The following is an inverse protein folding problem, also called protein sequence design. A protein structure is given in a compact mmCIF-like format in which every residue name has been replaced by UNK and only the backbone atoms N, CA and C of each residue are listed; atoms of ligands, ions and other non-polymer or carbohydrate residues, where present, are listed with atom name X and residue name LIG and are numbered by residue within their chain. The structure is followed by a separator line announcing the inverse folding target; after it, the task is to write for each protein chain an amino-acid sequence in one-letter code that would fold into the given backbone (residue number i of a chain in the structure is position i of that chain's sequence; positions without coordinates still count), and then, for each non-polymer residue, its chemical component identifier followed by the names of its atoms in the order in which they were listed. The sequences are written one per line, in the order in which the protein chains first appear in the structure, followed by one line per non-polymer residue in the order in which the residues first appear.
data_IF_690803261599
#
_entry.id   IF_690803261599
#
_cell.length_a   1.000
_cell.length_b   1.000
_cell.length_c   1.000
_cell.angle_alpha   90.00
_cell.angle_beta   90.00
_cell.angle_gamma   90.00
#
_symmetry.space_group_name_H-M   'P 1'
#
loop_
_entity.id
_entity.type
_entity.pdbx_description
1 polymer ?
#
# COMPACT_ATOMS: atom_id res chain seq x y z
N UNK A 1 14.15 -5.58 -22.36
CA UNK A 1 13.72 -5.18 -23.60
C UNK A 1 12.87 -3.85 -23.44
N UNK A 2 12.83 -3.21 -24.66
CA UNK A 2 12.43 -1.68 -25.04
C UNK A 2 11.38 -1.48 -24.52
N UNK A 3 10.81 -0.41 -24.14
CA UNK A 3 9.56 -0.22 -23.96
C UNK A 3 8.60 0.19 -25.26
N UNK A 4 7.73 -0.65 -25.14
CA UNK A 4 6.57 -0.92 -26.55
C UNK A 4 6.44 1.25 -26.48
N UNK A 5 6.47 1.35 -27.77
CA UNK A 5 6.28 2.82 -28.30
C UNK A 5 4.72 3.14 -28.24
N UNK A 6 3.81 2.18 -27.63
CA UNK A 6 2.08 3.17 -27.66
C UNK A 6 2.09 4.08 -26.22
N UNK A 7 2.93 3.32 -25.34
CA UNK A 7 3.21 4.12 -23.95
C UNK A 7 3.27 5.22 -23.91
N UNK A 8 4.78 5.43 -24.45
CA UNK A 8 5.25 6.14 -24.64
C UNK A 8 4.75 7.79 -25.53
N UNK A 9 3.85 7.44 -26.38
CA UNK A 9 2.86 8.20 -27.13
C UNK A 9 1.73 9.23 -26.46
N UNK A 10 0.90 8.20 -25.31
CA UNK A 10 0.44 8.59 -24.57
C UNK A 10 0.49 9.63 -23.59
N UNK A 11 1.80 9.66 -23.18
CA UNK A 11 2.78 10.46 -22.39
C UNK A 11 2.58 11.59 -22.77
N UNK A 12 3.25 11.60 -24.12
CA UNK A 12 3.94 12.99 -24.99
C UNK A 12 2.64 13.37 -25.63
N UNK A 13 1.43 12.72 -25.65
CA UNK A 13 0.00 13.40 -26.28
C UNK A 13 -0.61 14.06 -25.07
N UNK A 14 -0.57 13.84 -23.80
CA UNK A 14 -1.45 14.38 -22.89
C UNK A 14 -0.73 15.31 -22.69
N UNK A 15 0.93 15.29 -22.94
CA UNK A 15 1.58 16.39 -22.32
C UNK A 15 1.30 17.61 -23.58
N UNK A 16 1.48 17.57 -24.60
CA UNK A 16 1.16 18.34 -26.11
C UNK A 16 -0.33 18.95 -25.58
N UNK A 17 -1.23 17.88 -25.61
CA UNK A 17 -2.50 18.70 -25.67
C UNK A 17 -2.97 20.09 -24.17
N UNK A 18 -1.85 19.87 -23.36
CA UNK A 18 -1.88 21.09 -22.33
C UNK A 18 -0.70 22.13 -22.34
N UNK A 19 -0.33 21.94 -24.05
CA UNK A 19 0.75 22.92 -24.40
C UNK A 19 0.14 23.69 -25.14
N UNK A 20 -1.25 23.89 -25.65
CA UNK A 20 -1.89 23.87 -26.73
C UNK A 20 -3.35 24.90 -26.22
N UNK A 21 -3.37 24.68 -25.18
CA UNK A 21 -4.75 26.23 -24.15
C UNK A 21 -4.07 27.52 -24.32
N UNK A 22 -4.79 28.14 -24.97
CA UNK A 22 -4.51 29.34 -25.28
C UNK A 22 -4.31 30.09 -23.88
N UNK A 23 -3.85 31.11 -24.28
CA UNK A 23 -3.53 31.30 -22.42
C UNK A 23 -4.53 33.01 -22.30
N UNK A 24 -5.17 32.84 -22.11
CA UNK A 24 -6.13 33.95 -21.55
C UNK A 24 -5.73 35.15 -21.00
N UNK A 25 -5.31 36.52 -21.93
CA UNK A 25 -4.67 37.56 -21.81
C UNK A 25 -5.58 37.80 -20.60
N UNK A 26 -5.22 38.63 -19.71
CA UNK A 26 -5.59 39.60 -18.69
C UNK A 26 -5.12 40.81 -19.41
N UNK A 27 -5.99 41.47 -20.18
CA UNK A 27 -5.92 42.68 -20.72
C UNK A 27 -7.36 43.68 -20.69
N UNK A 28 -6.44 44.50 -19.53
CA UNK A 28 -7.76 45.92 -19.22
C UNK A 28 -8.46 46.65 -20.10
N UNK A 29 -9.36 46.43 -19.46
CA UNK A 29 -10.91 47.49 -19.87
C UNK A 29 -10.11 49.08 -20.18
N UNK A 30 -10.16 49.65 -21.16
CA UNK A 30 -10.17 51.23 -21.26
C UNK A 30 -11.01 51.39 -23.09
N UNK A 31 -11.96 52.20 -22.94
CA UNK A 31 -12.74 52.49 -24.00
C UNK A 31 -12.36 53.85 -24.61
N UNK A 32 -12.36 54.22 -25.61
CA UNK A 32 -12.84 55.53 -26.06
C UNK A 32 -13.92 54.89 -27.45
N UNK A 33 -14.71 56.36 -27.05
CA UNK A 33 -15.87 56.28 -28.16
C UNK A 33 -15.63 57.28 -29.69
N UNK A 34 -16.07 56.77 -30.36
CA UNK A 34 -16.03 57.90 -31.58
C UNK A 34 -16.41 57.07 -32.77
N UNK A 35 -17.33 57.36 -33.44
CA UNK A 35 -18.67 58.14 -34.64
C UNK A 35 -18.02 57.71 -35.92
N UNK A 36 -19.45 57.60 -36.37
CA UNK A 36 -19.56 57.78 -38.07
C UNK A 36 -18.86 58.11 -39.27
N UNK A 37 -19.05 57.24 -39.96
CA UNK A 37 -19.83 58.03 -41.56
C UNK A 37 -19.69 56.70 -42.59
N UNK A 38 -20.86 56.23 -42.87
CA UNK A 38 -21.12 55.59 -44.53
C UNK A 38 -20.28 56.43 -45.51
N UNK A 39 -20.30 56.20 -46.63
CA UNK A 39 -21.43 55.51 -47.25
C UNK A 39 -21.46 54.79 -48.27
N UNK A 40 -22.57 54.23 -49.35
CA UNK A 40 -23.02 53.42 -50.22
C UNK A 40 -22.40 53.38 -51.45
N UNK A 41 -22.25 52.47 -51.71
CA UNK A 41 -22.18 51.89 -53.49
C UNK A 41 -22.82 50.97 -53.78
N UNK A 42 -24.19 50.86 -54.58
CA UNK A 42 -24.67 49.71 -55.00
C UNK A 42 -23.75 49.29 -56.51
N UNK A 43 -23.70 48.23 -56.72
CA UNK A 43 -24.05 47.66 -58.15
C UNK A 43 -24.37 45.95 -58.17
N UNK A 44 -25.15 45.63 -58.97
CA UNK A 44 -26.30 44.66 -59.31
C UNK A 44 -25.47 43.65 -59.65
N UNK A 45 -26.83 42.55 -59.97
CA UNK A 45 -25.89 40.94 -59.87
C UNK A 45 -25.62 40.38 -61.67
N UNK A 46 -24.85 39.37 -61.15
CA UNK A 46 -24.60 38.45 -62.31
C UNK A 46 -24.92 36.95 -61.87
N UNK A 47 -25.87 36.20 -62.55
CA UNK A 47 -26.19 34.81 -62.65
C UNK A 47 -25.52 33.90 -62.00
N UNK A 48 -26.62 33.57 -61.18
CA UNK A 48 -26.29 31.46 -60.58
C UNK A 48 -25.96 31.05 -61.43
N UNK A 49 -24.93 30.11 -61.50
CA UNK A 49 -24.25 29.25 -61.88
C UNK A 49 -24.58 28.14 -60.31
N UNK A 50 -25.29 26.78 -60.60
CA UNK A 50 -25.43 26.11 -59.88
C UNK A 50 -24.37 24.99 -59.56
N UNK A 51 -24.28 24.87 -58.11
CA UNK A 51 -22.96 24.14 -57.65
C UNK A 51 -23.06 22.56 -58.67
N UNK A 52 -22.18 21.93 -59.39
CA UNK A 52 -22.04 20.64 -59.67
C UNK A 52 -21.50 19.82 -58.30
N UNK A 53 -22.60 18.79 -57.94
CA UNK A 53 -22.20 18.05 -56.99
C UNK A 53 -20.25 17.14 -57.30
N UNK A 54 -19.77 17.34 -56.05
CA UNK A 54 -18.66 16.73 -56.27
C UNK A 54 -18.99 15.11 -55.88
N UNK A 55 -18.79 14.69 -57.22
CA UNK A 55 -18.82 12.64 -57.45
C UNK A 55 -17.23 12.41 -57.22
N UNK A 56 -16.75 12.77 -56.25
CA UNK A 56 -15.84 12.03 -55.98
C UNK A 56 -15.79 11.28 -54.49
N UNK A 57 -15.29 9.86 -54.93
CA UNK A 57 -14.75 9.39 -53.34
C UNK A 57 -14.32 10.02 -52.18
N UNK A 58 -14.80 10.35 -51.27
CA UNK A 58 -14.14 11.45 -50.03
C UNK A 58 -12.48 10.34 -49.85
N UNK A 59 -11.39 11.67 -49.78
CA UNK A 59 -9.98 10.90 -49.66
C UNK A 59 -10.04 10.14 -48.72
N UNK A 60 -9.23 8.98 -48.68
CA UNK A 60 -9.39 8.03 -47.65
C UNK A 60 -7.95 9.24 -47.33
N UNK A 61 -8.76 9.09 -45.28
CA UNK A 61 -7.49 9.79 -44.42
C UNK A 61 -6.25 9.58 -44.67
N UNK A 62 -5.33 9.86 -44.27
CA UNK A 62 -4.24 9.87 -44.31
C UNK A 62 -3.56 8.68 -42.99
N UNK A 63 -2.84 7.85 -43.13
CA UNK A 63 -2.08 7.17 -41.82
C UNK A 63 -2.03 8.03 -40.60
N UNK A 64 -1.44 9.19 -41.29
CA UNK A 64 -1.40 10.45 -39.97
C UNK A 64 -2.76 10.75 -39.55
N UNK A 65 -3.85 11.01 -39.93
CA UNK A 65 -5.21 11.37 -39.19
C UNK A 65 -5.82 10.50 -39.00
N UNK A 66 -5.41 9.18 -39.41
CA UNK A 66 -6.34 7.86 -38.72
C UNK A 66 -5.41 7.74 -37.17
N UNK A 67 -4.01 7.79 -37.29
CA UNK A 67 -3.28 7.70 -36.04
C UNK A 67 -3.73 8.96 -34.64
N UNK A 68 -4.17 10.69 -35.13
CA UNK A 68 -4.52 11.42 -34.33
C UNK A 68 -5.93 11.24 -34.07
N UNK A 69 -6.85 10.41 -35.07
CA UNK A 69 -8.17 10.50 -34.56
C UNK A 69 -7.96 9.17 -33.59
N UNK A 70 -6.94 8.09 -33.31
CA UNK A 70 -6.70 7.00 -32.52
C UNK A 70 -5.98 7.21 -30.86
N UNK A 71 -5.55 8.45 -31.19
CA UNK A 71 -5.32 8.97 -29.46
C UNK A 71 -6.09 10.14 -29.57
N UNK A 72 -6.53 10.97 -29.83
CA UNK A 72 -7.75 11.50 -29.60
C UNK A 72 -8.92 10.76 -28.88
N UNK A 73 -9.39 9.49 -29.28
CA UNK A 73 -10.48 8.55 -29.01
C UNK A 73 -9.71 8.30 -27.29
N UNK A 74 -8.33 8.02 -27.38
CA UNK A 74 -7.68 6.98 -26.27
C UNK A 74 -7.39 8.25 -25.37
N UNK A 75 -7.11 9.57 -25.77
CA UNK A 75 -7.37 11.03 -24.96
C UNK A 75 -8.61 11.01 -23.91
N UNK A 76 -9.69 10.79 -25.24
CA UNK A 76 -11.26 11.33 -24.17
C UNK A 76 -11.74 10.14 -23.50
N UNK A 77 -10.86 8.63 -24.12
CA UNK A 77 -11.56 7.62 -23.20
C UNK A 77 -10.87 7.59 -21.26
N UNK A 78 -9.95 8.12 -21.72
CA UNK A 78 -9.42 8.32 -20.47
C UNK A 78 -9.73 9.12 -19.53
N UNK A 79 -10.47 10.58 -20.09
CA UNK A 79 -10.97 11.24 -19.47
C UNK A 79 -12.45 10.74 -18.95
N UNK A 80 -13.17 9.78 -19.71
CA UNK A 80 -14.01 9.48 -19.11
C UNK A 80 -14.14 8.88 -18.10
N UNK A 81 -13.11 7.53 -18.11
CA UNK A 81 -12.56 6.77 -17.18
C UNK A 81 -12.06 8.15 -16.05
N UNK A 82 -11.69 9.18 -15.82
CA UNK A 82 -11.19 9.48 -14.85
C UNK A 82 -12.32 10.32 -13.75
N UNK A 83 -13.30 11.06 -14.87
CA UNK A 83 -14.29 11.79 -14.29
C UNK A 83 -14.97 10.58 -13.73
N UNK A 84 -15.30 9.31 -13.70
CA UNK A 84 -16.09 8.14 -13.44
C UNK A 84 -15.23 7.78 -12.17
N UNK A 85 -13.97 7.82 -12.52
CA UNK A 85 -12.94 7.42 -10.85
C UNK A 85 -13.60 8.75 -9.73
N UNK A 86 -12.95 10.23 -10.12
CA UNK A 86 -13.95 10.90 -9.48
C UNK A 86 -15.13 10.95 -8.79
N UNK A 87 -15.71 10.44 -9.55
CA UNK A 87 -17.58 10.21 -9.06
C UNK A 87 -17.48 8.94 -7.96
N UNK A 88 -16.84 7.77 -8.39
CA UNK A 88 -16.76 6.77 -7.68
C UNK A 88 -16.38 7.14 -6.05
N UNK A 89 -15.04 7.73 -6.50
CA UNK A 89 -14.27 8.02 -5.09
C UNK A 89 -14.69 9.28 -4.09
N UNK A 90 -15.94 10.17 -4.49
CA UNK A 90 -16.35 10.86 -4.13
C UNK A 90 -15.04 12.15 -4.16
N UNK A 91 -14.32 12.35 -5.06
CA UNK A 91 -13.25 13.16 -5.35
C UNK A 91 -13.49 14.44 -6.15
N UNK A 92 -14.48 14.22 -7.11
CA UNK A 92 -15.09 15.59 -8.02
C UNK A 92 -14.86 16.65 -7.56
N UNK A 93 -14.94 17.23 -6.67
CA UNK A 93 -14.89 18.39 -5.57
C UNK A 93 -13.76 19.08 -5.46
N UNK A 94 -12.45 17.65 -5.31
CA UNK A 94 -11.19 18.02 -4.34
C UNK A 94 -10.72 18.89 -5.55
N UNK A 95 -11.11 18.84 -6.88
CA UNK A 95 -10.53 19.21 -8.24
C UNK A 95 -11.13 20.02 -9.19
N UNK A 96 -12.68 20.68 -8.94
CA UNK A 96 -13.30 21.46 -9.13
C UNK A 96 -12.63 22.79 -9.37
N UNK A 97 -12.39 23.22 -8.49
CA UNK A 97 -11.48 24.76 -8.43
C UNK A 97 -10.42 24.73 -8.85
N UNK A 98 -9.72 23.90 -9.50
CA UNK A 98 -8.11 24.52 -10.01
C UNK A 98 -8.04 23.29 -11.03
N UNK A 99 -8.53 23.98 -12.23
CA UNK A 99 -8.39 23.20 -13.79
C UNK A 99 -6.85 22.53 -14.25
N UNK A 100 -6.07 23.37 -13.35
CA UNK A 100 -4.33 22.69 -14.13
C UNK A 100 -4.12 21.54 -13.06
N UNK A 101 -4.73 21.30 -11.57
CA UNK A 101 -4.58 20.48 -10.86
C UNK A 101 -5.63 19.22 -11.53
N UNK A 102 -6.69 19.35 -12.07
CA UNK A 102 -7.30 18.02 -12.75
C UNK A 102 -6.51 17.82 -13.88
N UNK A 103 -6.30 18.56 -14.70
CA UNK A 103 -5.54 17.92 -16.15
C UNK A 103 -4.17 17.24 -15.31
N UNK A 104 -3.39 17.95 -14.24
CA UNK A 104 -2.46 16.85 -13.51
C UNK A 104 -2.51 15.70 -13.08
N UNK A 105 -3.62 15.78 -12.37
CA UNK A 105 -4.57 14.31 -11.71
C UNK A 105 -4.80 12.87 -13.47
N UNK A 106 -5.25 13.83 -14.08
CA UNK A 106 -5.76 13.65 -15.36
C UNK A 106 -4.61 12.95 -16.01
N UNK A 107 -3.03 13.27 -15.82
CA UNK A 107 -2.36 12.93 -16.38
C UNK A 107 -1.69 11.25 -15.60
N UNK A 108 -1.73 11.93 -14.36
CA UNK A 108 -0.99 10.45 -13.15
C UNK A 108 -1.85 9.48 -13.52
N UNK A 109 -3.71 9.62 -13.08
CA UNK A 109 -4.63 8.68 -13.86
C UNK A 109 -4.08 7.95 -15.15
N UNK A 110 -3.50 8.28 -15.95
CA UNK A 110 -3.51 7.55 -17.39
C UNK A 110 -2.10 6.90 -17.00
N UNK A 111 -1.43 7.75 -17.04
CA UNK A 111 -0.01 6.78 -16.76
C UNK A 111 -0.31 5.77 -15.53
N UNK A 112 -0.85 5.54 -14.53
CA UNK A 112 -1.61 4.59 -13.57
C UNK A 112 -2.14 3.38 -14.47
N UNK A 113 -3.18 4.00 -15.13
CA UNK A 113 -3.94 3.06 -16.18
C UNK A 113 -2.67 2.13 -16.95
N UNK A 114 -1.70 3.00 -17.47
CA UNK A 114 -0.42 1.93 -18.32
C UNK A 114 0.00 1.24 -17.39
N UNK A 115 0.30 1.38 -16.17
CA UNK A 115 0.93 0.88 -15.51
C UNK A 115 0.28 -0.27 -15.01
N UNK A 116 -0.75 -0.26 -14.79
CA UNK A 116 -1.59 -1.47 -14.16
C UNK A 116 -1.98 -2.19 -15.37
N UNK A 117 -2.15 -1.84 -16.55
CA UNK A 117 -2.10 -2.96 -17.69
C UNK A 117 -0.96 -3.67 -17.96
N UNK A 118 -0.06 -2.78 -17.90
CA UNK A 118 1.52 -3.47 -17.74
C UNK A 118 2.10 -4.49 -16.43
N UNK A 119 1.31 -4.55 -15.57
CA UNK A 119 1.62 -4.99 -14.43
C UNK A 119 0.37 -6.39 -14.24
N UNK A 120 -0.62 -5.98 -15.46
CA UNK A 120 -1.46 -7.51 -15.77
C UNK A 120 -0.59 -8.26 -16.61
N UNK A 121 0.09 -7.76 -17.34
CA UNK A 121 0.66 -8.73 -18.35
C UNK A 121 1.59 -9.70 -17.80
N UNK A 122 2.50 -8.47 -16.74
CA UNK A 122 4.03 -9.33 -16.09
C UNK A 122 3.20 -10.27 -15.03
N UNK A 123 1.97 -10.03 -14.32
CA UNK A 123 1.39 -11.11 -13.38
C UNK A 123 0.96 -12.59 -14.19
N UNK A 124 0.64 -11.98 -14.85
CA UNK A 124 0.13 -13.27 -15.42
C UNK A 124 1.11 -14.06 -16.49
N UNK A 125 2.16 -13.35 -17.29
CA UNK A 125 3.40 -13.94 -17.36
C UNK A 125 4.07 -14.63 -16.30
N UNK A 126 4.14 -14.49 -15.02
CA UNK A 126 4.24 -14.77 -13.82
C UNK A 126 3.63 -16.44 -13.21
N UNK A 127 2.27 -16.38 -13.64
CA UNK A 127 1.56 -17.24 -12.96
C UNK A 127 0.60 -16.73 -12.39
N UNK A 128 0.56 -15.63 -11.88
CA UNK A 128 -0.51 -14.97 -10.91
C UNK A 128 -1.62 -14.36 -11.86
N UNK A 129 -3.09 -14.88 -10.96
CA UNK A 129 -4.31 -14.22 -11.60
C UNK A 129 -4.55 -12.90 -11.23
N UNK A 130 -4.01 -12.12 -11.07
CA UNK A 130 -4.29 -10.85 -10.24
C UNK A 130 -5.00 -10.39 -11.66
N UNK A 131 -5.93 -9.17 -11.34
CA UNK A 131 -6.64 -7.77 -12.12
C UNK A 131 -5.63 -6.80 -11.42
N UNK A 132 -5.41 -6.15 -12.14
CA UNK A 132 -4.67 -4.80 -12.05
C UNK A 132 -5.67 -3.99 -12.95
N UNK A 133 -5.82 -2.90 -12.02
CA UNK A 133 -6.83 -1.57 -12.59
C UNK A 133 -7.31 -0.28 -11.71
N UNK A 134 -8.45 0.02 -11.77
CA UNK A 134 -8.93 1.19 -11.19
C UNK A 134 -9.02 1.55 -9.52
N UNK A 135 -7.92 1.30 -8.69
CA UNK A 135 -8.09 1.45 -7.32
C UNK A 135 -8.47 3.29 -6.92
N UNK A 136 -8.69 3.47 -5.34
CA UNK A 136 -8.92 4.44 -5.01
C UNK A 136 -7.28 5.38 -4.80
N UNK A 137 -6.33 4.96 -5.74
CA UNK A 137 -4.71 5.63 -5.91
C UNK A 137 -4.52 6.11 -7.16
N UNK A 138 -5.25 6.02 -8.16
CA UNK A 138 -4.95 6.18 -9.18
C UNK A 138 -4.91 7.69 -10.14
N UNK A 139 -5.06 8.68 -8.89
CA UNK A 139 -4.74 9.81 -8.96
C UNK A 139 -3.29 10.74 -8.18
N UNK A 140 -3.01 9.82 -7.78
CA UNK A 140 -1.41 9.48 -7.11
C UNK A 140 -0.34 9.12 -7.37
N UNK A 141 0.78 9.81 -8.00
CA UNK A 141 2.40 9.21 -8.36
C UNK A 141 2.26 8.44 -7.58
N UNK A 142 3.75 7.56 -8.26
CA UNK A 142 4.10 6.39 -7.24
C UNK A 142 4.66 7.17 -5.98
N UNK A 143 4.95 8.19 -6.00
CA UNK A 143 5.85 9.05 -5.04
C UNK A 143 4.63 9.64 -3.86
N UNK A 144 3.86 10.18 -4.45
CA UNK A 144 2.83 10.74 -3.98
C UNK A 144 1.92 9.63 -2.81
N UNK A 145 1.71 8.18 -3.54
CA UNK A 145 1.35 7.05 -2.70
C UNK A 145 2.51 6.58 -1.84
N UNK A 146 3.55 6.63 -1.75
CA UNK A 146 4.69 6.15 -0.98
C UNK A 146 4.68 6.84 0.24
N UNK A 147 4.57 8.27 -0.04
CA UNK A 147 4.87 8.90 0.66
C UNK A 147 3.61 9.28 2.00
N UNK A 148 2.44 8.82 1.33
CA UNK A 148 1.05 9.13 1.86
C UNK A 148 0.57 7.86 2.62
N UNK A 149 0.75 6.36 1.88
CA UNK A 149 0.44 5.44 2.53
C UNK A 149 1.33 4.42 2.78
N UNK A 150 2.73 4.58 2.57
CA UNK A 150 3.57 3.65 2.82
C UNK A 150 4.51 4.33 4.40
N UNK A 151 4.13 3.77 5.42
CA UNK A 151 5.28 4.18 6.58
C UNK A 151 6.01 2.95 7.46
N UNK A 152 6.07 1.81 6.56
CA UNK A 152 7.15 1.11 7.24
C UNK A 152 8.35 1.16 6.53
N UNK A 153 9.47 1.76 7.21
CA UNK A 153 10.81 2.26 6.83
C UNK A 153 12.12 1.76 7.03
N UNK A 154 12.37 0.52 6.23
CA UNK A 154 13.31 -0.76 6.49
C UNK A 154 13.90 -1.12 5.73
N UNK A 155 15.27 -0.49 5.65
CA UNK A 155 16.17 -0.74 4.56
C UNK A 155 16.76 -2.07 4.87
N UNK A 156 17.68 -2.64 3.59
CA UNK A 156 18.15 -4.04 3.76
C UNK A 156 19.12 -4.15 4.63
N UNK A 157 20.18 -3.07 4.90
CA UNK A 157 21.20 -3.30 6.05
C UNK A 157 20.47 -3.02 7.50
N UNK A 158 19.35 -2.67 7.86
CA UNK A 158 18.48 -2.89 9.08
C UNK A 158 18.24 -4.36 9.27
N UNK A 159 17.31 -4.63 8.39
CA UNK A 159 17.06 -6.13 8.19
C UNK A 159 17.59 -6.85 8.21
N UNK A 160 19.07 -6.76 8.41
CA UNK A 160 20.04 -7.75 8.00
C UNK A 160 20.99 -7.44 9.45
N UNK A 161 21.08 -6.06 10.25
CA UNK A 161 21.39 -5.97 11.60
C UNK A 161 20.79 -6.60 12.62
N UNK A 162 19.35 -6.51 12.40
CA UNK A 162 18.00 -6.79 13.08
C UNK A 162 18.30 -8.54 13.20
N UNK A 163 18.60 -8.96 12.05
CA UNK A 163 18.29 -10.42 12.06
C UNK A 163 20.00 -11.31 12.58
N UNK A 164 21.20 -10.66 12.50
CA UNK A 164 22.26 -11.17 12.75
C UNK A 164 22.29 -11.03 14.36
N UNK A 165 21.89 -9.89 15.06
CA UNK A 165 21.43 -9.66 16.18
C UNK A 165 20.97 -10.56 17.33
N UNK A 166 19.66 -10.93 16.27
CA UNK A 166 18.44 -12.19 17.07
C UNK A 166 18.97 -13.05 16.97
N UNK A 167 19.29 -14.19 15.28
CA UNK A 167 20.19 -15.01 15.94
C UNK A 167 21.37 -15.34 16.64
N UNK A 168 22.31 -14.68 17.01
CA UNK A 168 23.06 -13.78 18.01
C UNK A 168 22.28 -14.30 19.37
N UNK A 169 21.55 -14.10 19.60
CA UNK A 169 20.71 -13.86 20.93
C UNK A 169 19.92 -15.63 21.20
N UNK A 170 19.29 -15.99 19.70
CA UNK A 170 19.11 -17.93 19.76
C UNK A 170 20.13 -18.23 20.19
N UNK A 171 21.57 -18.14 19.90
CA UNK A 171 22.68 -19.12 20.38
C UNK A 171 23.46 -18.82 21.88
N UNK A 172 22.48 -17.74 22.16
CA UNK A 172 23.33 -17.75 24.29
C UNK A 172 22.61 -18.99 24.87
N UNK A 173 23.39 -19.77 25.94
CA UNK A 173 22.81 -20.20 27.12
C UNK A 173 21.83 -19.89 27.76
N UNK A 174 21.39 -20.36 28.06
CA UNK A 174 19.92 -19.84 29.12
C UNK A 174 20.77 -19.36 30.19
N UNK A 175 21.84 -19.29 30.75
CA UNK A 175 22.48 -18.61 31.77
C UNK A 175 23.03 -17.10 30.91
N UNK A 176 23.52 -17.31 29.90
CA UNK A 176 23.77 -15.68 29.43
C UNK A 176 22.83 -15.18 28.78
N UNK A 177 21.61 -15.67 28.49
CA UNK A 177 20.30 -15.24 28.20
C UNK A 177 19.40 -14.29 29.32
N UNK A 178 19.52 -15.37 30.51
CA UNK A 178 19.46 -14.56 31.86
C UNK A 178 20.34 -13.76 32.65
N UNK A 179 21.50 -13.48 31.83
CA UNK A 179 22.06 -12.45 32.63
C UNK A 179 21.93 -10.96 31.62
N UNK A 180 21.41 -11.76 30.12
CA UNK A 180 21.18 -10.17 29.09
C UNK A 180 19.57 -10.00 28.91
N UNK A 181 18.93 -10.46 29.97
CA UNK A 181 17.43 -10.31 30.43
C UNK A 181 17.33 -9.34 31.22
N UNK A 182 18.68 -9.47 32.46
CA UNK A 182 19.07 -8.75 33.88
C UNK A 182 19.77 -7.30 33.41
N UNK A 183 20.06 -7.02 32.34
CA UNK A 183 20.69 -5.92 31.94
C UNK A 183 19.64 -5.01 32.31
N UNK A 184 19.63 -3.66 32.81
CA UNK A 184 18.49 -3.05 33.58
C UNK A 184 17.68 -2.03 32.56
N UNK A 185 17.82 -2.68 30.96
CA UNK A 185 16.90 -2.15 30.24
C UNK A 185 15.54 -2.66 29.60
N UNK A 186 15.23 -4.03 31.02
CA UNK A 186 13.98 -4.49 30.53
C UNK A 186 13.30 -4.36 31.64
N UNK A 187 13.58 -3.79 32.90
CA UNK A 187 12.53 -2.81 34.12
C UNK A 187 13.24 -2.19 34.84
N UNK A 188 14.41 -1.36 34.24
CA UNK A 188 15.12 -0.05 34.52
C UNK A 188 13.57 1.01 33.73
N UNK A 189 13.13 2.17 34.32
CA UNK A 189 12.33 3.00 34.20
C UNK A 189 13.24 3.74 32.53
N UNK A 190 12.24 3.84 31.76
CA UNK A 190 12.88 4.26 30.53
C UNK A 190 14.46 5.07 29.94
N UNK A 191 15.10 4.45 30.18
CA UNK A 191 16.53 4.97 29.52
C UNK A 191 16.27 5.96 28.44
N UNK A 192 14.95 7.33 28.51
CA UNK A 192 15.30 8.20 27.79
C UNK A 192 16.35 9.28 27.46
N UNK A 193 17.10 8.86 26.31
CA UNK A 193 18.32 10.09 25.85
C UNK A 193 17.05 10.61 25.29
N UNK A 194 16.99 11.80 25.73
CA UNK A 194 15.89 12.75 24.86
C UNK A 194 14.56 12.91 24.70
N UNK A 195 13.90 11.50 25.19
CA UNK A 195 12.92 11.61 25.14
C UNK A 195 12.40 9.99 24.01
N UNK A 196 13.87 9.39 23.66
CA UNK A 196 13.87 8.52 22.88
C UNK A 196 14.27 6.95 23.32
N UNK A 197 13.22 5.99 23.38
CA UNK A 197 13.10 5.24 24.42
C UNK A 197 14.22 3.78 23.48
N UNK A 198 14.79 3.17 23.81
CA UNK A 198 15.57 2.06 23.28
C UNK A 198 14.83 0.91 23.48
N UNK A 199 14.71 -0.21 22.57
CA UNK A 199 14.29 -1.58 22.93
C UNK A 199 15.58 -3.01 22.91
N UNK A 200 15.21 -3.90 23.34
CA UNK A 200 15.91 -5.33 22.92
C UNK A 200 15.79 -5.29 21.63
N UNK A 201 16.77 -6.43 21.39
CA UNK A 201 16.90 -6.86 19.92
C UNK A 201 15.77 -8.17 19.93
N UNK A 202 14.86 -8.36 18.85
CA UNK A 202 13.68 -9.23 18.92
C UNK A 202 14.58 -10.93 19.31
N UNK A 203 14.30 -11.37 19.76
CA UNK A 203 14.50 -13.04 19.50
C UNK A 203 13.99 -13.70 18.13
N UNK A 204 14.84 -14.80 17.81
CA UNK A 204 14.42 -15.73 16.72
C UNK A 204 13.97 -16.67 17.08
N UNK A 205 12.70 -17.06 16.52
CA UNK A 205 11.43 -17.98 17.05
C UNK A 205 12.21 -18.96 16.78
N UNK A 206 12.46 -20.66 17.04
CA UNK A 206 12.26 -21.62 16.75
C UNK A 206 12.01 -22.51 15.71
N UNK A 207 12.47 -22.77 14.80
CA UNK A 207 12.03 -23.44 13.63
C UNK A 207 11.17 -24.81 14.23
N UNK A 208 9.92 -24.82 13.15
CA UNK A 208 9.00 -25.74 13.36
C UNK A 208 9.85 -27.14 12.61
N UNK A 209 9.64 -28.30 13.80
CA UNK A 209 10.21 -29.37 13.43
C UNK A 209 9.45 -29.84 12.02
N UNK A 210 10.46 -31.61 11.45
CA UNK A 210 10.01 -31.71 10.13
C UNK A 210 8.50 -32.50 10.25
N UNK A 211 8.44 -33.19 11.72
CA UNK A 211 6.69 -33.33 12.13
C UNK A 211 5.40 -32.49 12.10
N UNK A 212 5.99 -31.63 12.53
CA UNK A 212 4.96 -30.18 12.58
C UNK A 212 5.07 -29.67 11.43
N UNK A 213 5.74 -29.42 10.16
CA UNK A 213 6.23 -29.52 8.96
C UNK A 213 5.02 -30.51 7.97
N UNK A 214 5.20 -31.76 8.38
CA UNK A 214 4.46 -32.94 7.61
C UNK A 214 2.78 -32.33 7.89
N UNK A 215 2.46 -32.03 8.98
CA UNK A 215 1.01 -31.77 9.27
C UNK A 215 0.15 -30.34 9.28
N UNK A 216 0.85 -29.87 8.32
CA UNK A 216 0.23 -28.42 8.42
C UNK A 216 -0.69 -28.88 7.51
N UNK A 217 -1.69 -28.39 7.68
CA UNK A 217 -2.90 -27.99 6.65
C UNK A 217 -2.58 -27.69 5.25
N UNK A 218 -3.32 -28.21 4.02
CA UNK A 218 -3.31 -27.41 2.55
C UNK A 218 -3.78 -25.99 2.40
N UNK A 219 -5.00 -25.91 3.54
CA UNK A 219 -4.88 -23.89 3.25
C UNK A 219 -5.28 -24.11 4.83
N UNK A 220 -5.43 -22.79 5.46
CA UNK A 220 -5.30 -22.23 6.63
C UNK A 220 -5.93 -20.57 6.57
N UNK A 221 -6.76 -20.63 7.56
CA UNK A 221 -7.49 -19.12 7.50
C UNK A 221 -7.95 -18.83 9.33
N UNK A 222 -7.39 -18.06 9.54
CA UNK A 222 -7.44 -17.41 11.15
C UNK A 222 -9.04 -16.58 11.56
N UNK A 223 -9.51 -15.85 10.17
CA UNK A 223 -10.75 -15.56 9.46
C UNK A 223 -12.05 -16.23 10.28
N UNK A 224 -11.78 -17.38 9.50
CA UNK A 224 -12.56 -18.46 9.90
C UNK A 224 -12.65 -19.29 10.99
N UNK A 225 -11.66 -18.61 12.00
CA UNK A 225 -11.33 -19.75 13.40
C UNK A 225 -11.79 -18.14 14.24
N UNK A 226 -12.26 -16.52 13.84
CA UNK A 226 -12.84 -15.43 14.39
C UNK A 226 -11.46 -14.98 15.46
N UNK A 227 -10.25 -15.27 14.64
CA UNK A 227 -9.23 -14.53 15.48
C UNK A 227 -8.66 -12.78 14.07
N UNK A 228 -9.34 -12.78 13.79
CA UNK A 228 -8.87 -11.39 12.80
C UNK A 228 -9.90 -10.59 12.78
N UNK A 229 -9.75 -9.39 13.46
CA UNK A 229 -10.69 -8.06 12.96
C UNK A 229 -11.02 -7.54 11.55
N UNK A 230 -12.09 -6.94 11.02
CA UNK A 230 -12.22 -6.45 10.06
C UNK A 230 -11.37 -5.70 9.60
N UNK A 231 -11.00 -5.31 8.37
CA UNK A 231 -10.19 -4.19 7.65
C UNK A 231 -10.27 -2.70 7.85
N UNK A 232 -9.31 -2.04 8.65
CA UNK A 232 -9.37 -0.75 9.37
C UNK A 232 -8.93 -0.05 7.93
N UNK A 233 -9.09 1.29 8.23
CA UNK A 233 -8.60 2.24 6.78
C UNK A 233 -7.84 3.24 7.85
N UNK A 234 -6.02 2.98 7.64
CA UNK A 234 -5.17 4.30 8.17
C UNK A 234 -5.70 5.96 7.61
N UNK A 235 -6.37 5.82 6.62
CA UNK A 235 -6.51 7.03 5.70
C UNK A 235 -5.30 7.88 5.13
N UNK A 236 -4.87 9.08 5.36
CA UNK A 236 -3.38 9.72 4.40
C UNK A 236 -2.13 9.62 5.55
N UNK A 237 -2.27 8.84 6.33
CA UNK A 237 -0.82 8.47 7.45
C UNK A 237 -0.32 6.98 7.37
N UNK A 238 0.71 7.37 7.34
CA UNK A 238 1.93 6.47 7.32
C UNK A 238 2.29 5.43 8.19
N UNK A 239 0.75 5.25 8.95
CA UNK A 239 1.00 4.49 10.50
C UNK A 239 0.17 2.97 10.13
N UNK A 240 0.76 2.36 8.31
CA UNK A 240 0.73 0.72 8.10
C UNK A 240 1.48 -0.26 9.76
N UNK A 241 2.20 0.41 10.10
CA UNK A 241 3.25 -0.39 11.18
C UNK A 241 2.16 -0.65 12.13
N UNK A 242 1.28 0.38 12.54
CA UNK A 242 0.60 0.44 13.53
C UNK A 242 -0.51 -0.78 13.65
N UNK A 243 -1.54 -0.94 12.20
CA UNK A 243 -2.09 -1.64 11.97
C UNK A 243 -2.18 -3.42 11.97
N UNK A 244 -0.94 -3.64 11.26
CA UNK A 244 0.02 -4.72 11.30
C UNK A 244 0.25 -5.21 12.64
N UNK A 245 0.78 -4.16 13.63
CA UNK A 245 1.17 -5.03 15.01
C UNK A 245 -0.18 -4.91 15.57
N UNK A 246 -1.03 -3.98 15.74
CA UNK A 246 -3.03 -4.53 16.19
C UNK A 246 -3.27 -5.53 16.40
N UNK A 247 -3.24 -6.10 14.57
CA UNK A 247 -3.60 -7.18 14.14
C UNK A 247 -2.89 -8.49 14.82
N UNK A 248 -1.50 -8.41 14.92
CA UNK A 248 -0.94 -9.59 15.37
C UNK A 248 -1.07 -9.59 16.78
N UNK A 249 -0.84 -8.75 17.44
CA UNK A 249 -1.63 -8.65 18.77
C UNK A 249 -3.02 -9.38 19.26
N UNK A 250 -4.17 -8.15 18.64
CA UNK A 250 -5.38 -9.17 18.58
C UNK A 250 -5.71 -10.32 18.43
N UNK A 251 -4.83 -10.74 17.63
CA UNK A 251 -4.60 -12.18 17.12
C UNK A 251 -4.36 -13.30 17.98
N UNK A 252 -3.07 -13.01 19.01
CA UNK A 252 -2.29 -13.20 19.86
C UNK A 252 -3.08 -13.54 21.07
N UNK A 253 -3.48 -12.08 21.39
CA UNK A 253 -4.99 -12.21 22.46
C UNK A 253 -6.03 -13.18 22.49
N UNK A 254 -6.65 -13.78 21.16
CA UNK A 254 -7.94 -14.23 20.51
C UNK A 254 -7.11 -15.44 20.83
N UNK A 255 -6.07 -15.81 20.72
CA UNK A 255 -5.60 -17.60 21.47
C UNK A 255 -5.48 -17.61 22.50
N UNK A 256 -5.04 -16.78 23.51
CA UNK A 256 -4.64 -16.90 24.89
C UNK A 256 -5.68 -16.90 25.93
N UNK A 257 -7.08 -15.98 24.64
CA UNK A 257 -8.43 -15.46 26.17
C UNK A 257 -9.59 -16.49 25.59
N UNK A 258 -9.57 -16.86 24.47
CA UNK A 258 -10.88 -16.30 23.10
C UNK A 258 -11.57 -15.52 23.16
N UNK A 259 -10.95 -14.41 23.20
CA UNK A 259 -11.96 -12.90 22.84
C UNK A 259 -11.27 -12.37 21.95
N UNK A 260 -11.55 -11.47 20.71
CA UNK A 260 -11.24 -11.17 19.91
C UNK A 260 -11.68 -9.46 20.42
N UNK A 261 -10.81 -8.63 20.28
CA UNK A 261 -10.68 -7.51 20.75
C UNK A 261 -10.29 -6.65 19.77
N UNK A 262 -10.79 -5.18 19.38
CA UNK A 262 -10.12 -4.28 18.22
C UNK A 262 -9.38 -3.21 19.21
N UNK A 263 -8.23 -3.28 18.84
CA UNK A 263 -7.16 -2.65 19.59
C UNK A 263 -6.67 -0.88 18.88
N UNK A 264 -6.18 -0.40 19.50
CA UNK A 264 -5.94 1.26 19.17
C UNK A 264 -4.98 1.11 18.04
N UNK A 265 -4.83 1.75 17.27
CA UNK A 265 -3.68 2.44 16.15
C UNK A 265 -3.11 3.64 16.43
N UNK A 266 -4.30 3.95 17.23
CA UNK A 266 -4.00 5.98 17.15
C UNK A 266 -3.35 5.56 18.51
N UNK A 267 -3.08 4.90 19.41
CA UNK A 267 -2.15 5.03 20.93
C UNK A 267 -0.92 4.86 20.50
N UNK A 268 -0.30 3.80 19.26
CA UNK A 268 0.46 3.64 18.77
C UNK A 268 1.39 4.74 18.21
N UNK A 269 0.58 5.79 17.19
CA UNK A 269 1.02 6.69 16.82
C UNK A 269 1.22 7.97 17.42
N UNK A 270 0.12 7.92 18.55
CA UNK A 270 0.55 9.39 19.18
C UNK A 270 1.07 8.94 20.59
N UNK A 271 1.53 7.84 20.79
CA UNK A 271 2.45 7.32 21.67
C UNK A 271 3.74 6.50 21.80
N UNK A 272 4.11 6.08 21.03
CA UNK A 272 5.26 5.02 20.32
C UNK A 272 6.13 5.72 19.67
N UNK A 273 7.51 6.25 20.40
CA UNK A 273 8.96 6.79 19.86
C UNK A 273 9.95 5.69 19.93
N UNK A 274 9.69 4.30 20.23
CA UNK A 274 10.54 3.48 20.11
C UNK A 274 11.39 3.49 18.97
N UNK A 275 12.66 3.23 19.28
CA UNK A 275 13.62 3.20 18.23
C UNK A 275 14.34 1.45 18.15
N UNK A 276 15.59 1.35 17.43
CA UNK A 276 15.93 0.37 17.16
C UNK A 276 17.23 0.48 18.20
N UNK A 277 17.95 -0.78 19.07
CA UNK A 277 18.93 -0.86 19.76
C UNK A 277 19.99 -0.26 18.96
N UNK A 278 20.44 -0.67 17.75
CA UNK A 278 21.88 -0.50 17.05
C UNK A 278 21.23 0.43 16.04
N UNK A 279 20.79 1.15 15.80
CA UNK A 279 20.00 2.37 14.55
C UNK A 279 19.39 3.08 15.68
N UNK A 280 19.66 4.17 15.98
CA UNK A 280 18.37 5.75 16.94
C UNK A 280 18.00 6.51 15.70
N UNK A 281 18.27 6.40 14.51
CA UNK A 281 17.47 6.67 12.84
C UNK A 281 16.31 5.69 12.80
N UNK A 282 16.03 4.72 13.29
CA UNK A 282 15.20 3.89 12.88
C UNK A 282 14.03 3.46 13.83
N UNK A 283 13.31 5.03 14.04
CA UNK A 283 12.44 5.25 15.40
C UNK A 283 11.05 5.40 14.79
N UNK A 284 9.96 4.69 15.75
CA UNK A 284 8.68 4.75 15.34
C UNK A 284 8.26 6.45 15.23
N UNK A 285 7.60 6.91 14.42
CA UNK A 285 7.18 8.68 14.13
C UNK A 285 5.88 8.45 13.79
N UNK A 286 4.74 8.12 14.31
CA UNK A 286 3.07 8.66 14.09
C UNK A 286 2.97 8.08 12.48
N UNK A 287 2.69 9.24 11.91
CA UNK A 287 2.54 9.14 10.70
C UNK A 287 3.43 9.40 9.40
N UNK A 288 4.31 10.09 9.79
CA UNK A 288 5.75 9.43 9.34
C UNK A 288 6.72 8.33 9.11
N UNK A 289 5.84 7.26 9.82
CA UNK A 289 6.44 6.12 9.68
C UNK A 289 6.77 5.38 10.95
N UNK A 290 6.84 4.14 11.27
CA UNK A 290 7.54 2.95 12.31
C UNK A 290 7.63 1.82 11.69
N UNK A 291 7.94 0.79 12.88
CA UNK A 291 8.43 -0.31 12.54
C UNK A 291 7.56 -1.39 13.68
N UNK A 292 6.88 -2.57 12.96
CA UNK A 292 6.04 -3.22 13.66
C UNK A 292 7.13 -3.64 15.08
N UNK A 293 7.92 -4.16 14.78
CA UNK A 293 9.17 -4.72 15.92
C UNK A 293 9.24 -3.86 16.79
N UNK A 294 9.41 -2.51 16.89
CA UNK A 294 9.81 -1.32 17.60
C UNK A 294 8.09 -1.04 18.69
N UNK A 295 6.95 -0.97 17.60
CA UNK A 295 5.13 -1.46 18.00
C UNK A 295 5.08 -2.48 19.15
N UNK A 296 6.19 -3.90 18.70
CA UNK A 296 6.07 -4.46 19.40
C UNK A 296 6.67 -4.79 20.68
N UNK A 297 8.01 -3.75 21.13
CA UNK A 297 8.21 -3.48 22.42
C UNK A 297 7.38 -2.80 23.68
N UNK A 298 7.11 -1.64 22.60
CA UNK A 298 5.88 -0.94 23.16
C UNK A 298 5.03 -1.40 23.64
N UNK A 299 4.08 -2.55 23.15
CA UNK A 299 2.87 -3.05 23.60
C UNK A 299 3.67 -4.24 24.97
N UNK A 300 4.69 -4.80 24.85
CA UNK A 300 5.22 -5.39 25.67
C UNK A 300 5.35 -4.96 27.06
N UNK A 301 5.63 -3.20 26.78
CA UNK A 301 6.00 -2.42 28.00
C UNK A 301 4.59 -1.99 28.45
N UNK A 302 3.64 -1.39 27.47
CA UNK A 302 2.76 -0.40 27.86
C UNK A 302 1.24 -1.38 27.96
N UNK A 303 1.30 -2.27 27.01
CA UNK A 303 0.13 -2.71 26.29
C UNK A 303 -0.73 -1.95 25.15
N UNK A 304 -1.90 -1.98 25.16
CA UNK A 304 -3.04 -1.13 24.16
C UNK A 304 -4.24 -0.81 24.37
N UNK A 305 -4.84 0.03 24.52
CA UNK A 305 -6.20 0.18 24.71
C UNK A 305 -7.12 -0.47 23.68
N UNK A 306 -8.59 -0.46 24.14
CA UNK A 306 -9.55 -0.76 22.60
C UNK A 306 -9.26 0.57 22.16
N UNK A 307 -9.99 0.32 20.58
CA UNK A 307 -10.26 1.31 19.69
C UNK A 307 -11.05 1.91 19.85
N UNK A 308 -12.30 1.42 20.29
CA UNK A 308 -13.22 2.50 21.34
C UNK A 308 -13.16 3.12 22.41
N UNK A 309 -11.88 2.95 22.87
CA UNK A 309 -11.56 4.28 24.41
C UNK A 309 -10.05 5.07 23.56
N UNK A 310 -9.75 4.59 22.32
CA UNK A 310 -8.62 5.74 21.93
C UNK A 310 -8.85 5.53 20.21
N UNK A 311 -9.68 6.60 19.90
CA UNK A 311 -9.97 5.80 18.42
C UNK A 311 -9.13 6.23 17.34
N UNK A 312 -9.38 5.63 16.23
CA UNK A 312 -8.13 6.26 15.46
C UNK A 312 -8.52 7.34 14.49
N UNK A 313 -7.92 8.96 13.96
CA UNK A 313 -7.85 10.17 13.86
C UNK A 313 -6.97 9.98 12.17
N UNK A 314 -5.87 9.12 12.06
CA UNK A 314 -5.40 9.59 10.86
C UNK A 314 -4.43 10.70 10.91
N UNK A 315 -4.15 11.01 11.92
CA UNK A 315 -3.04 12.32 12.18
C UNK A 315 -2.08 11.81 13.57
N UNK A 316 -1.27 12.27 13.15
CA UNK A 316 -0.19 12.23 14.62
C UNK A 316 -0.74 13.17 15.53
N UNK A 317 -0.35 12.84 17.10
CA UNK A 317 -1.12 14.01 18.07
C UNK A 317 -0.62 13.59 18.97
N UNK A 318 -0.94 14.18 20.46
CA UNK A 318 -0.21 14.28 21.35
C UNK A 318 -0.65 13.03 22.08
N UNK A 319 0.42 12.51 22.94
CA UNK A 319 -0.18 10.87 23.71
C UNK A 319 -1.47 10.83 24.95
N UNK A 320 -2.74 11.02 24.34
CA UNK A 320 -3.75 11.08 25.46
C UNK A 320 -3.85 9.93 26.23
N UNK A 321 -3.38 8.18 25.69
CA UNK A 321 -3.38 7.15 26.87
C UNK A 321 -3.71 7.70 28.48
N UNK A 322 -4.23 7.24 28.89
CA UNK A 322 -4.81 7.26 30.45
C UNK A 322 -4.27 6.17 31.00
N UNK A 323 -4.24 5.10 30.37
CA UNK A 323 -3.77 3.56 30.62
C UNK A 323 -2.15 3.55 30.25
N UNK A 324 -1.26 4.76 29.75
CA UNK A 324 0.07 4.37 28.92
C UNK A 324 0.73 5.09 30.24
N UNK A 325 1.68 3.88 30.77
CA UNK A 325 2.83 3.58 31.37
C UNK A 325 1.45 2.78 32.76
N UNK A 326 0.84 2.28 32.92
CA UNK A 326 -0.04 1.37 33.37
C UNK A 326 -0.37 -0.14 32.36
N UNK A 327 0.60 -0.94 32.07
CA UNK A 327 0.42 -2.56 31.71
C UNK A 327 -0.81 -2.89 32.21
N UNK A 328 -0.82 -2.86 33.74
CA UNK A 328 -2.09 -3.88 34.00
C UNK A 328 -3.38 -3.50 34.15
N UNK A 329 -3.77 -2.06 33.31
CA UNK A 329 -5.06 -1.56 33.10
C UNK A 329 -5.14 -1.46 31.45
N UNK A 330 -4.57 -2.12 30.57
CA UNK A 330 -4.19 -2.16 28.94
C UNK A 330 -5.29 -3.36 28.83
N UNK A 331 -5.93 -2.86 27.66
CA UNK A 331 -7.27 -4.02 27.14
C UNK A 331 -6.44 -5.16 26.65
N UNK A 332 -5.15 -5.31 26.22
CA UNK A 332 -4.17 -6.42 25.73
C UNK A 332 -3.40 -5.93 25.81
N UNK A 333 -2.19 -7.33 26.01
CA UNK A 333 -0.43 -7.36 26.41
C UNK A 333 -0.01 -8.75 25.60
N UNK A 334 1.26 -8.33 25.50
CA UNK A 334 2.13 -9.48 24.78
C UNK A 334 2.95 -9.69 26.06
N UNK A 335 2.99 -10.97 26.16
CA UNK A 335 4.18 -11.48 26.98
C UNK A 335 5.76 -11.74 25.99
N UNK A 336 5.88 -11.40 24.94
CA UNK A 336 6.88 -11.51 24.08
C UNK A 336 6.36 -11.21 22.29
N UNK A 337 7.63 -11.69 21.65
CA UNK A 337 7.85 -11.45 20.28
C UNK A 337 8.52 -12.15 19.64
N UNK A 338 8.93 -12.40 18.67
CA UNK A 338 10.00 -12.92 17.90
C UNK A 338 10.08 -13.25 16.43
N UNK A 339 11.32 -13.16 15.82
CA UNK A 339 11.25 -12.90 14.34
C UNK A 339 10.48 -14.59 13.79
N UNK A 340 10.22 -14.36 12.97
CA UNK A 340 10.53 -16.48 12.03
C UNK A 340 11.12 -16.48 11.27
N UNK A 341 11.53 -17.40 11.24
CA UNK A 341 12.56 -17.97 9.37
C UNK A 341 12.10 -16.88 8.41
N UNK A 342 12.93 -16.99 7.57
CA UNK A 342 12.61 -16.63 5.68
C UNK A 342 11.90 -17.43 4.99
N UNK A 343 12.14 -18.84 5.46
CA UNK A 343 11.37 -19.82 4.99
C UNK A 343 9.76 -19.74 5.08
N UNK A 344 9.15 -19.78 3.84
CA UNK A 344 7.71 -19.84 3.57
C UNK A 344 6.96 -20.70 4.58
N UNK A 345 7.87 -22.12 4.36
CA UNK A 345 7.10 -22.88 5.16
C UNK A 345 7.31 -23.10 6.68
N UNK A 346 8.23 -22.43 6.98
CA UNK A 346 8.31 -22.28 8.35
C UNK A 346 7.20 -21.00 9.03
N UNK A 347 7.05 -19.98 7.75
CA UNK A 347 6.16 -18.98 8.11
C UNK A 347 4.40 -19.65 8.34
N UNK A 348 3.98 -20.57 7.72
CA UNK A 348 3.40 -21.08 7.33
C UNK A 348 2.85 -22.07 8.71
N UNK A 349 3.87 -22.41 9.59
CA UNK A 349 4.35 -23.59 10.65
C UNK A 349 3.86 -22.37 11.99
N UNK A 350 4.74 -21.18 12.25
CA UNK A 350 4.53 -19.62 12.76
C UNK A 350 2.90 -19.28 12.64
N UNK A 351 2.18 -18.95 11.47
CA UNK A 351 1.12 -18.83 11.62
C UNK A 351 0.19 -19.65 12.43
N UNK A 352 0.24 -20.88 11.80
CA UNK A 352 -0.67 -21.82 12.18
C UNK A 352 -0.74 -21.85 13.95
N UNK A 353 0.80 -21.77 14.51
CA UNK A 353 1.15 -21.56 15.98
C UNK A 353 0.76 -20.57 16.71
N UNK A 354 1.31 -19.48 16.18
CA UNK A 354 1.28 -17.88 17.08
C UNK A 354 -0.01 -17.20 16.49
N UNK A 355 -0.87 -17.46 15.64
CA UNK A 355 -1.65 -16.73 15.06
C UNK A 355 -1.32 -15.96 13.92
N UNK A 356 -2.21 -14.33 13.60
CA UNK A 356 -1.80 -13.66 12.48
C UNK A 356 -0.34 -13.03 12.53
N UNK A 357 0.38 -13.23 11.41
CA UNK A 357 1.58 -12.56 11.60
C UNK A 357 1.63 -11.02 11.17
N UNK A 358 2.35 -10.51 11.74
CA UNK A 358 2.75 -8.99 11.42
C UNK A 358 4.23 -9.05 10.79
N UNK A 359 3.97 -8.27 9.05
CA UNK A 359 5.00 -8.50 8.54
C UNK A 359 5.51 -7.54 7.36
N UNK A 360 6.60 -7.16 6.86
CA UNK A 360 6.76 -5.98 5.79
C UNK A 360 6.99 -6.28 4.44
N UNK A 361 6.32 -5.34 3.80
CA UNK A 361 6.58 -5.61 2.22
C UNK A 361 6.43 -4.33 1.23
N UNK A 362 7.25 -4.70 0.33
CA UNK A 362 6.89 -3.69 -0.90
C UNK A 362 6.05 -3.67 -1.56
N UNK A 363 4.80 -2.82 -1.07
CA UNK A 363 3.45 -2.42 -1.82
C UNK A 363 3.20 -1.63 -2.86
N UNK A 364 4.66 -1.36 -3.44
CA UNK A 364 4.76 -0.80 -5.22
C UNK A 364 3.08 -1.14 -5.85
N UNK A 365 3.15 -2.52 -6.04
CA UNK A 365 2.46 -3.36 -7.26
C UNK A 365 0.79 -3.14 -6.52
N UNK A 366 0.64 -3.05 -5.03
CA UNK A 366 -0.29 -2.79 -4.36
C UNK A 366 -1.02 -1.78 -5.12
N UNK A 367 -0.82 -0.67 -5.32
CA UNK A 367 -1.38 0.56 -5.74
C UNK A 367 -2.42 0.07 -6.76
N UNK A 368 -2.49 -0.70 -7.75
CA UNK A 368 -3.26 -0.68 -8.76
C UNK A 368 -3.89 -2.36 -9.01
N UNK A 369 -3.57 -3.03 -7.70
CA UNK A 369 -4.48 -4.49 -7.47
C UNK A 369 -5.77 -4.09 -7.31
N UNK A 370 -6.66 -4.64 -7.69
CA UNK A 370 -8.52 -5.00 -8.00
C UNK A 370 -8.56 -6.58 -7.10
N UNK A 371 -7.69 -7.39 -7.42
CA UNK A 371 -8.23 -8.82 -7.06
C UNK A 371 -7.53 -10.04 -7.54
N UNK A 372 -7.48 -11.25 -7.38
CA UNK A 372 -7.15 -12.37 -7.82
C UNK A 372 -5.57 -12.72 -7.13
N UNK A 373 -4.35 -13.69 -7.49
CA UNK A 373 -3.48 -13.74 -6.62
C UNK A 373 -2.75 -13.17 -7.71
N UNK A 374 -1.64 -12.03 -6.80
CA UNK A 374 -0.89 -11.43 -7.51
C UNK A 374 0.87 -12.23 -7.26
N UNK A 375 1.51 -12.19 -8.78
CA UNK A 375 2.52 -12.85 -8.49
C UNK A 375 3.81 -11.77 -9.04
N UNK A 376 3.63 -10.89 -8.53
CA UNK A 376 4.98 -9.96 -8.86
C UNK A 376 6.18 -10.51 -8.90
N UNK A 377 6.96 -9.78 -10.16
CA UNK A 377 8.35 -10.35 -10.42
C UNK A 377 9.52 -9.41 -10.28
N UNK A 378 8.81 -8.14 -10.61
CA UNK A 378 9.86 -6.86 -10.10
C UNK A 378 9.30 -6.54 -8.63
N UNK A 379 9.97 -6.37 -7.67
CA UNK A 379 9.64 -6.06 -6.16
C UNK A 379 11.10 -5.44 -5.74
N UNK A 380 11.17 -4.58 -4.93
CA UNK A 380 12.56 -4.20 -4.24
C UNK A 380 12.04 -4.95 -2.65
N UNK A 381 12.52 -6.29 -2.91
CA UNK A 381 12.88 -7.17 -1.83
C UNK A 381 13.44 -6.66 -0.77
N UNK A 382 14.37 -5.57 -0.85
CA UNK A 382 15.30 -5.32 0.09
C UNK A 382 14.56 -3.88 0.76
N UNK A 383 13.58 -4.14 0.00
CA UNK A 383 13.20 -1.98 0.79
C UNK A 383 12.02 -1.78 0.79
N UNK A 384 11.25 -2.89 2.30
CA UNK A 384 9.75 -2.71 2.67
C UNK A 384 9.81 -1.46 2.94
N UNK A 385 8.55 -1.00 2.38
CA UNK A 385 7.73 -0.02 2.44
C UNK A 385 6.10 0.14 3.36
N UNK A 386 5.55 -0.92 3.76
CA UNK A 386 4.62 -1.43 4.06
C UNK A 386 3.98 -2.45 5.30
N UNK A 387 3.53 -2.00 6.02
CA UNK A 387 3.13 -3.08 7.23
C UNK A 387 2.14 -3.20 7.28
N UNK A 388 2.15 -5.16 7.22
CA UNK A 388 0.73 -5.45 6.81
C UNK A 388 0.64 -6.83 7.46
N UNK A 389 -0.60 -7.77 7.41
CA UNK A 389 -0.76 -9.05 8.45
C UNK A 389 -0.74 -10.09 7.71
N UNK A 390 -0.45 -11.15 7.83
CA UNK A 390 -0.69 -12.38 6.82
C UNK A 390 -1.75 -13.38 8.35
N UNK A 391 -3.17 -13.74 7.81
CA UNK A 391 -3.68 -14.11 8.61
C UNK A 391 -4.22 -15.44 7.84
N UNK A 392 -3.93 -15.96 6.42
CA UNK A 392 -3.91 -17.13 6.40
C UNK A 392 -3.42 -17.52 4.68
N UNK A 393 -3.31 -18.53 4.27
CA UNK A 393 -2.80 -19.09 3.05
C UNK A 393 -3.51 -20.31 2.54
N UNK A 394 -3.49 -20.31 1.27
CA UNK A 394 -4.63 -21.18 0.38
C UNK A 394 -4.17 -21.80 -1.01
N UNK A 395 -4.54 -22.49 -1.61
CA UNK A 395 -4.07 -23.31 -2.90
C UNK A 395 -5.07 -22.82 -4.05
N UNK A 396 -4.44 -21.88 -4.78
CA UNK A 396 -5.17 -21.61 -6.24
C UNK A 396 -5.91 -22.64 -7.04
N UNK A 397 -7.04 -22.97 -6.94
CA UNK A 397 -7.70 -23.99 -7.47
C UNK A 397 -8.15 -23.49 -9.28
N UNK A 398 -7.90 -22.50 -9.46
CA UNK A 398 -7.66 -21.90 -11.04
C UNK A 398 -6.58 -22.00 -11.76
N UNK A 399 -6.56 -23.31 -12.30
CA UNK A 399 -5.28 -23.88 -13.19
C UNK A 399 -5.43 -22.50 -14.59
N UNK A 400 -4.41 -21.84 -14.46
CA UNK A 400 -4.17 -21.19 -15.58
C UNK A 400 -4.48 -21.67 -16.78
N UNK A 401 -4.60 -21.31 -18.32
CA UNK A 401 -4.58 -21.76 -19.46
C UNK A 401 -3.32 -22.23 -20.11
N UNK A 402 -2.16 -22.49 -19.33
CA UNK A 402 -0.65 -23.50 -19.87
C UNK A 402 -0.84 -24.50 -18.97
N UNK A 403 -0.12 -25.66 -19.60
CA UNK A 403 0.02 -26.95 -19.04
C UNK A 403 1.21 -27.34 -18.18
N UNK A 404 1.82 -26.21 -18.04
CA UNK A 404 2.95 -26.04 -16.63
C UNK A 404 3.09 -25.24 -15.83
N UNK A 405 1.64 -24.33 -15.79
CA UNK A 405 1.71 -23.75 -14.34
C UNK A 405 1.13 -24.45 -13.23
N UNK A 406 1.59 -24.84 -12.79
CA UNK A 406 1.45 -25.25 -11.24
C UNK A 406 0.26 -24.86 -10.60
N UNK A 407 -0.96 -25.36 -9.48
CA UNK A 407 -1.28 -24.56 -8.71
C UNK A 407 -0.10 -23.60 -8.24
N UNK A 408 -0.55 -22.31 -8.05
CA UNK A 408 0.03 -21.33 -7.39
C UNK A 408 -0.76 -21.16 -5.65
N UNK A 409 0.17 -21.39 -4.49
CA UNK A 409 -0.71 -21.33 -3.61
C UNK A 409 -0.34 -19.86 -3.20
N UNK A 410 -0.75 -19.34 -2.54
CA UNK A 410 -0.93 -17.84 -2.20
C UNK A 410 -1.10 -17.40 -0.67
N UNK A 411 -0.90 -16.68 0.49
CA UNK A 411 -0.54 -15.75 1.27
C UNK A 411 -2.15 -15.01 1.39
N UNK A 412 -3.04 -15.18 1.99
CA UNK A 412 -4.00 -14.07 2.69
C UNK A 412 -3.31 -13.13 3.50
N UNK A 413 -3.32 -12.31 3.12
CA UNK A 413 -3.00 -10.80 3.70
C UNK A 413 -4.01 -9.58 3.88
N UNK A 414 -3.77 -9.15 5.31
CA UNK A 414 -5.02 -8.31 5.79
C UNK A 414 -4.39 -6.84 5.44
N UNK A 415 -4.92 -5.99 4.69
CA UNK A 415 -4.38 -4.69 4.33
C UNK A 415 -4.84 -3.74 5.75
N UNK A 416 -4.47 -2.47 5.88
CA UNK A 416 -5.52 -1.42 6.21
C UNK A 416 -5.89 -0.53 5.56
N UNK A 417 -6.12 -0.48 4.18
CA UNK A 417 -6.54 0.29 3.09
C UNK A 417 -8.30 0.59 3.24
N UNK A 418 -9.19 -0.43 4.00
CA UNK A 418 -10.53 -0.08 3.99
C UNK A 418 -10.63 -1.43 3.25
N UNK A 419 -12.24 -1.14 3.17
CA UNK A 419 -13.19 -2.49 2.71
C UNK A 419 -13.59 -2.18 1.37
N UNK A 420 -13.15 -1.21 0.69
CA UNK A 420 -13.14 -0.78 -0.47
C UNK A 420 -12.35 -0.96 -1.37
N UNK A 421 -11.05 -1.82 -1.14
CA UNK A 421 -9.80 -2.21 -1.49
C UNK A 421 -9.98 -3.52 -1.58
N UNK A 422 -8.56 -4.13 -2.36
CA UNK A 422 -8.89 -4.99 -2.81
C UNK A 422 -9.65 -6.36 -2.98
N UNK A 423 -9.47 -7.52 -2.35
CA UNK A 423 -10.25 -8.56 -2.59
C UNK A 423 -11.02 -8.69 -0.98
N UNK A 424 -12.06 -9.60 -0.98
CA UNK A 424 -13.10 -10.12 0.21
C UNK A 424 -12.88 -8.96 1.38
N UNK A 425 -12.98 -7.85 0.86
CA UNK A 425 -13.46 -6.19 1.78
C UNK A 425 -12.17 -5.90 2.43
N UNK A 426 -11.32 -5.83 1.54
CA UNK A 426 -9.83 -5.20 2.24
C UNK A 426 -8.19 -6.00 2.13
N UNK A 427 -7.90 -7.18 1.72
CA UNK A 427 -7.04 -8.04 1.36
C UNK A 427 -6.51 -8.06 0.38
N UNK A 428 -5.47 -8.92 0.30
CA UNK A 428 -4.03 -8.95 -1.15
C UNK A 428 -3.98 -10.11 -0.95
N UNK A 429 -4.20 -10.79 -1.80
CA UNK A 429 -3.72 -12.30 -2.20
C UNK A 429 -2.70 -12.12 -3.24
N UNK A 430 -1.57 -13.01 -2.53
CA UNK A 430 -0.21 -12.92 -3.04
C UNK A 430 0.91 -14.40 -2.98
N UNK A 431 1.35 -14.48 -4.36
CA UNK A 431 2.12 -15.93 -4.62
C UNK A 431 3.25 -16.05 -3.42
N UNK A 432 2.37 -17.21 -2.44
CA UNK A 432 3.64 -17.88 -1.87
C UNK A 432 4.56 -18.91 -2.42
N UNK A 433 5.52 -19.18 -1.32
CA UNK A 433 6.85 -19.90 -1.96
C UNK A 433 7.73 -19.04 -2.78
N UNK A 434 7.54 -18.01 -2.91
CA UNK A 434 8.51 -17.02 -4.02
C UNK A 434 8.85 -15.49 -3.59
N UNK A 435 9.24 -15.88 -2.15
CA UNK A 435 9.42 -14.12 -1.12
C UNK A 435 9.08 -13.04 -2.01
N UNK A 436 7.97 -13.29 -2.53
CA UNK A 436 7.33 -12.05 -3.27
C UNK A 436 7.08 -10.98 -2.69
N UNK A 437 8.04 -9.72 -3.48
CA UNK A 437 7.69 -8.35 -2.72
C UNK A 437 8.68 -8.13 -0.94
N UNK A 438 8.97 -9.07 -0.78
CA UNK A 438 9.61 -9.41 0.66
C UNK A 438 9.24 -10.08 1.90
N UNK A 439 7.73 -10.26 1.05
CA UNK A 439 6.79 -10.51 2.24
C UNK A 439 7.35 -11.41 3.51
N UNK A 440 8.81 -11.93 2.90
CA UNK A 440 9.40 -13.12 3.97
C UNK A 440 10.46 -12.62 4.51
N UNK A 441 10.81 -11.41 4.29
CA UNK A 441 12.02 -10.73 4.84
C UNK A 441 11.70 -10.09 6.38
N UNK A 442 11.12 -9.82 6.46
CA UNK A 442 10.56 -9.05 8.77
C UNK A 442 9.26 -10.01 8.63
N UNK A 443 9.42 -10.97 9.31
CA UNK A 443 8.30 -11.71 9.80
C UNK A 443 7.94 -11.77 11.58
N UNK A 444 6.75 -11.34 11.82
CA UNK A 444 7.45 -11.29 13.43
C UNK A 444 5.75 -11.65 14.21
N UNK A 445 6.20 -12.69 14.84
CA UNK A 445 4.97 -13.55 15.48
C UNK A 445 4.69 -12.93 17.50
N UNK A 446 3.58 -12.43 17.94
CA UNK A 446 3.21 -11.90 19.53
C UNK A 446 3.36 -13.52 19.95
N UNK A 447 3.08 -13.04 21.26
CA UNK A 447 3.19 -14.19 22.00
C UNK A 447 2.53 -13.67 23.24
N UNK A 448 0.98 -13.88 23.53
CA UNK A 448 -0.11 -12.57 24.61
C UNK A 448 0.69 -13.53 25.79
#
# INVERSE_FOLDING_TARGET
MRPSSRSSALVALVAALAATAPAADAARFTSPKRSLSSPLARSRPDTLASPGEPSGPLPESSALDRALLAVEAEALAARAEFDAFLAKYEKTLRYASDPREYVHRLRVFASNLATARERQRDDRANGGTATHGVTKFMDLTPEEFRNTYLGAKVDAETLDKIRASSLRRASLSDDERASDERRPSDDAEDETVDGVSFGSVPRALPDATDAELRNLPTSFDWRDRGAVTPPKNQGACGSCWTFSTTGAVEGAHFLKTGELLSLSEQQLVDCDHTCLEDDPTACDDGCDGGLPLNAMRYVKRRGLDLEAEYPYKAVAGTCESKKDGNRDAAAATISGFGLVSQNETQIAAALVKHGPLSIGIDAAWMQTYVGGVACPWICNKAGLDHGVLIVGYGVNGTAPARPWHRRQDYWIVKNSWGPNWGVEGGYYHICKDRAACGLNTMVVAADA
#
